data_IF_228197457414
#
_entry.id   IF_228197457414
#
_cell.length_a   1.000
_cell.length_b   1.000
_cell.length_c   1.000
_cell.angle_alpha   90.00
_cell.angle_beta   90.00
_cell.angle_gamma   90.00
#
_symmetry.space_group_name_H-M   'P 1'
#
loop_
_entity.id
_entity.type
_entity.pdbx_description
1 polymer ?
#
# COMPACT_ATOMS: atom_id res chain seq x y z
N UNK A 1 -1.22 -3.04 -18.38
CA UNK A 1 -1.40 -2.27 -17.15
C UNK A 1 -2.89 -2.42 -17.10
N UNK A 2 -2.91 -3.67 -15.43
CA UNK A 2 -4.18 -4.06 -15.30
C UNK A 2 -4.25 -3.59 -13.56
N UNK A 3 -3.53 -3.12 -13.02
CA UNK A 3 -3.21 -2.48 -11.74
C UNK A 3 -2.66 -1.07 -11.04
N UNK A 4 -2.10 -0.57 -12.10
CA UNK A 4 -1.20 0.65 -12.25
C UNK A 4 -2.45 1.92 -12.00
N UNK A 5 -2.46 2.98 -11.19
CA UNK A 5 -3.12 3.54 -10.86
C UNK A 5 -2.89 5.25 -12.34
N UNK A 6 -3.69 5.30 -12.94
CA UNK A 6 -3.20 6.68 -14.14
C UNK A 6 -3.26 7.78 -12.93
N UNK A 7 -2.22 8.52 -12.27
CA UNK A 7 -1.56 9.61 -11.73
C UNK A 7 -1.96 10.52 -12.73
N UNK A 8 -2.39 11.63 -13.03
CA UNK A 8 -2.80 12.97 -13.98
C UNK A 8 -2.06 13.58 -13.20
N UNK A 9 -1.40 13.73 -12.19
CA UNK A 9 -1.04 15.02 -11.23
C UNK A 9 0.53 14.72 -11.68
N UNK A 10 1.30 14.44 -12.68
CA UNK A 10 2.70 15.09 -12.51
C UNK A 10 3.18 16.11 -12.28
N UNK A 11 3.88 16.17 -11.20
CA UNK A 11 4.55 18.24 -11.06
C UNK A 11 5.43 18.23 -12.29
N UNK A 12 5.69 19.35 -12.63
CA UNK A 12 6.65 19.89 -13.61
C UNK A 12 8.08 19.15 -13.21
N UNK A 13 8.85 18.25 -13.57
CA UNK A 13 9.53 17.33 -12.91
C UNK A 13 10.78 17.85 -13.89
N UNK A 14 11.95 18.20 -13.03
CA UNK A 14 13.29 19.06 -13.55
C UNK A 14 13.39 18.15 -14.64
N UNK A 15 13.42 16.78 -14.88
CA UNK A 15 13.55 16.16 -16.49
C UNK A 15 13.25 16.52 -17.19
N UNK A 16 11.55 17.59 -16.94
CA UNK A 16 10.63 18.35 -18.14
C UNK A 16 11.54 19.69 -18.36
N UNK A 17 12.25 20.13 -17.48
CA UNK A 17 12.90 21.64 -17.74
C UNK A 17 14.25 21.29 -18.31
N UNK A 18 14.92 19.67 -17.49
CA UNK A 18 16.14 19.36 -18.62
C UNK A 18 15.87 19.34 -19.89
N UNK A 19 15.04 18.07 -20.28
CA UNK A 19 14.18 18.48 -21.98
C UNK A 19 13.47 19.84 -22.58
N UNK A 20 13.19 20.39 -21.97
CA UNK A 20 13.08 21.93 -22.40
C UNK A 20 14.29 22.83 -22.97
N UNK A 21 15.84 22.89 -22.08
CA UNK A 21 16.86 22.86 -22.27
C UNK A 21 17.34 22.61 -23.00
N UNK A 22 17.43 20.98 -23.60
CA UNK A 22 18.17 20.36 -24.42
C UNK A 22 17.69 21.07 -25.96
N UNK A 23 15.96 21.09 -25.88
CA UNK A 23 15.14 21.62 -26.61
C UNK A 23 15.57 23.04 -27.42
N UNK A 24 15.87 24.06 -26.38
CA UNK A 24 16.50 25.28 -26.36
C UNK A 24 17.81 25.16 -26.91
N UNK A 25 18.79 24.41 -26.59
CA UNK A 25 20.30 23.94 -27.37
C UNK A 25 19.82 23.88 -28.76
N UNK A 26 19.49 22.49 -28.45
CA UNK A 26 19.63 22.03 -30.26
C UNK A 26 18.77 23.13 -31.26
N UNK A 27 17.66 23.76 -30.86
CA UNK A 27 17.46 24.69 -31.85
C UNK A 27 18.37 25.79 -31.84
N UNK A 28 18.96 26.40 -30.84
CA UNK A 28 20.21 27.82 -31.05
C UNK A 28 20.94 27.04 -32.07
N UNK A 29 21.59 25.97 -32.15
CA UNK A 29 22.89 25.51 -32.70
C UNK A 29 22.16 25.07 -34.07
N UNK A 30 20.72 24.15 -33.84
CA UNK A 30 20.49 24.13 -35.61
C UNK A 30 19.97 25.37 -36.17
N UNK A 31 19.47 26.65 -35.44
CA UNK A 31 19.54 28.08 -36.31
C UNK A 31 21.05 28.43 -36.76
N UNK A 32 22.11 28.25 -36.19
CA UNK A 32 23.85 28.49 -36.13
C UNK A 32 24.13 27.69 -37.33
N UNK A 33 23.57 26.19 -37.56
CA UNK A 33 24.34 25.18 -38.43
C UNK A 33 23.43 25.98 -39.79
N UNK A 34 22.03 26.36 -39.67
CA UNK A 34 21.44 26.86 -40.69
C UNK A 34 21.80 28.14 -41.37
N UNK A 35 22.29 29.10 -40.67
CA UNK A 35 22.67 30.26 -41.13
C UNK A 35 24.33 30.43 -41.46
N UNK A 36 24.97 29.17 -40.97
CA UNK A 36 26.56 28.92 -41.71
C UNK A 36 26.37 27.91 -43.03
N UNK A 37 24.91 27.69 -43.01
CA UNK A 37 24.84 26.68 -44.66
C UNK A 37 24.84 27.80 -45.89
N UNK A 38 23.56 28.34 -45.31
CA UNK A 38 22.81 29.70 -45.98
C UNK A 38 24.53 30.75 -46.20
N UNK A 39 25.34 30.60 -45.11
CA UNK A 39 26.70 31.63 -45.46
C UNK A 39 27.64 30.71 -46.41
N UNK A 40 27.22 29.68 -46.51
CA UNK A 40 28.25 28.85 -47.67
C UNK A 40 27.28 28.85 -48.92
N UNK A 41 26.09 28.95 -49.12
CA UNK A 41 25.64 28.58 -50.07
C UNK A 41 24.94 29.90 -50.97
N UNK A 42 25.08 30.72 -49.96
CA UNK A 42 25.17 32.56 -50.52
C UNK A 42 25.99 33.13 -51.23
N UNK A 43 26.55 33.10 -52.53
CA UNK A 43 27.45 33.95 -52.92
C UNK A 43 26.70 35.37 -52.51
N UNK A 44 27.82 35.52 -51.58
CA UNK A 44 28.14 36.93 -51.25
C UNK A 44 29.02 37.87 -52.29
N UNK A 45 28.21 38.80 -53.40
CA UNK A 45 29.79 39.44 -54.02
C UNK A 45 30.13 40.05 -53.09
N UNK A 46 31.73 40.64 -53.29
CA UNK A 46 32.62 41.31 -53.51
C UNK A 46 32.34 42.11 -52.13
N UNK A 47 33.53 41.92 -51.15
CA UNK A 47 34.25 43.16 -50.20
C UNK A 47 33.35 43.19 -48.88
N UNK A 48 33.55 41.72 -47.82
CA UNK A 48 34.26 42.34 -46.67
C UNK A 48 35.20 41.43 -46.10
N UNK A 49 36.73 42.06 -45.98
CA UNK A 49 37.66 41.43 -45.54
C UNK A 49 37.42 40.57 -44.40
N UNK A 50 37.60 39.45 -44.29
CA UNK A 50 37.13 37.93 -43.47
C UNK A 50 37.30 36.67 -43.74
N UNK A 51 38.90 36.43 -43.07
CA UNK A 51 39.53 35.52 -43.12
C UNK A 51 39.12 34.58 -42.26
N UNK A 52 37.81 33.91 -42.73
CA UNK A 52 37.04 33.12 -42.08
C UNK A 52 36.09 31.97 -43.01
N UNK A 53 37.50 31.08 -43.80
CA UNK A 53 36.76 30.01 -44.26
C UNK A 53 36.80 28.77 -43.61
N UNK A 54 35.42 28.82 -42.85
CA UNK A 54 34.95 27.71 -41.92
C UNK A 54 34.97 26.15 -43.00
N UNK A 55 35.99 25.44 -42.65
CA UNK A 55 36.19 24.23 -43.35
C UNK A 55 35.08 23.09 -43.07
N UNK A 56 34.81 21.95 -44.04
CA UNK A 56 33.43 20.74 -43.64
C UNK A 56 34.13 20.17 -42.09
N UNK A 57 35.38 20.20 -42.35
CA UNK A 57 35.81 19.52 -41.02
C UNK A 57 35.47 20.41 -39.72
N UNK A 58 35.47 21.40 -39.82
CA UNK A 58 34.91 22.29 -38.06
C UNK A 58 32.81 21.91 -38.01
N UNK A 59 32.36 21.90 -39.43
CA UNK A 59 31.04 21.58 -39.43
C UNK A 59 31.03 20.06 -38.63
N UNK A 60 31.76 19.05 -38.76
CA UNK A 60 31.70 17.56 -38.59
C UNK A 60 32.04 17.57 -37.16
N UNK A 61 33.20 18.24 -36.74
CA UNK A 61 33.73 18.39 -35.10
C UNK A 61 32.45 19.32 -34.31
N UNK A 62 31.72 19.88 -34.55
CA UNK A 62 30.35 20.53 -33.75
C UNK A 62 29.46 20.09 -33.91
N UNK A 63 29.27 18.89 -34.78
CA UNK A 63 28.30 17.86 -34.54
C UNK A 63 28.76 16.99 -33.91
N UNK A 64 29.63 16.19 -33.77
CA UNK A 64 30.49 15.69 -33.05
C UNK A 64 30.25 15.70 -31.44
N UNK A 65 30.63 16.93 -31.31
CA UNK A 65 30.28 17.80 -30.19
C UNK A 65 29.04 17.53 -29.05
N UNK A 66 28.15 17.98 -30.37
CA UNK A 66 26.53 18.30 -29.82
C UNK A 66 26.08 16.34 -29.34
N UNK A 67 26.34 15.25 -30.35
CA UNK A 67 26.63 13.69 -29.96
C UNK A 67 27.16 13.81 -28.93
N UNK A 68 27.89 14.27 -28.81
CA UNK A 68 29.13 13.56 -27.06
C UNK A 68 28.21 14.46 -26.11
N UNK A 69 27.64 15.74 -26.14
CA UNK A 69 26.74 16.28 -25.11
C UNK A 69 25.83 15.74 -25.22
N UNK A 70 24.78 15.20 -25.99
CA UNK A 70 23.93 14.92 -25.89
C UNK A 70 23.83 13.25 -25.33
N UNK A 71 24.48 12.54 -25.55
CA UNK A 71 24.93 11.10 -25.44
C UNK A 71 25.30 11.28 -23.67
N UNK A 72 26.15 12.47 -23.42
CA UNK A 72 25.95 12.87 -21.61
C UNK A 72 25.24 13.14 -20.90
N UNK A 73 24.04 13.79 -21.61
CA UNK A 73 22.40 14.04 -20.77
C UNK A 73 21.68 13.15 -20.91
N UNK A 74 22.11 11.85 -21.77
CA UNK A 74 20.97 10.88 -22.04
C UNK A 74 21.57 9.93 -20.63
N UNK A 75 22.77 10.03 -20.61
CA UNK A 75 23.48 9.28 -19.13
C UNK A 75 23.38 9.36 -18.08
N UNK A 76 23.20 10.69 -17.96
CA UNK A 76 22.56 11.71 -16.82
C UNK A 76 21.40 10.91 -16.32
N UNK A 77 20.52 11.18 -16.95
CA UNK A 77 18.73 11.31 -17.17
C UNK A 77 18.86 9.40 -17.13
N UNK A 78 19.40 8.61 -17.42
CA UNK A 78 19.22 7.37 -17.60
C UNK A 78 20.12 6.93 -16.20
N UNK A 79 21.18 7.57 -15.79
CA UNK A 79 21.60 7.42 -14.39
C UNK A 79 20.55 7.49 -13.14
N UNK A 80 19.98 8.61 -13.05
CA UNK A 80 18.67 9.43 -12.38
C UNK A 80 17.69 7.89 -11.91
N UNK A 81 17.41 7.66 -13.45
CA UNK A 81 16.00 6.77 -13.52
C UNK A 81 16.49 5.39 -12.69
N UNK A 82 18.05 4.88 -12.91
CA UNK A 82 18.54 3.88 -12.46
C UNK A 82 18.39 3.53 -11.03
N UNK A 83 19.03 4.78 -10.73
CA UNK A 83 18.95 5.10 -8.86
C UNK A 83 17.80 5.05 -8.19
N UNK A 84 16.51 5.62 -8.89
CA UNK A 84 14.80 5.80 -8.55
C UNK A 84 14.73 4.21 -8.69
N UNK A 85 14.88 3.46 -9.45
CA UNK A 85 14.06 2.53 -10.24
C UNK A 85 14.74 1.23 -9.03
N UNK A 86 16.21 1.72 -8.27
CA UNK A 86 16.99 0.85 -7.21
C UNK A 86 16.57 0.81 -6.58
N UNK A 87 16.18 2.19 -5.79
CA UNK A 87 15.56 2.37 -4.81
C UNK A 87 14.06 1.71 -4.38
N UNK A 88 13.32 2.03 -5.40
CA UNK A 88 11.86 1.12 -5.50
C UNK A 88 11.85 0.03 -5.02
N UNK A 89 13.06 -0.65 -5.87
CA UNK A 89 13.08 -2.38 -5.99
C UNK A 89 13.37 -2.48 -4.22
N UNK A 90 14.45 -1.67 -3.64
CA UNK A 90 14.74 -1.94 -2.47
C UNK A 90 13.29 -1.98 -1.94
N UNK A 91 12.87 -0.99 -1.44
CA UNK A 91 11.59 -0.21 -0.81
C UNK A 91 10.39 -1.84 -0.93
N UNK A 92 10.52 -1.72 -2.40
CA UNK A 92 9.18 -3.21 -2.74
C UNK A 92 9.70 -4.13 -1.86
N UNK A 93 11.03 -5.03 -1.78
CA UNK A 93 11.49 -5.53 -0.97
C UNK A 93 11.02 -6.16 0.14
N UNK A 94 11.69 -4.76 0.93
CA UNK A 94 11.71 -4.74 2.20
C UNK A 94 10.18 -4.62 2.78
N UNK A 95 9.21 -4.21 2.15
CA UNK A 95 8.00 -4.01 2.05
C UNK A 95 7.04 -5.84 1.99
N UNK A 96 7.54 -6.26 0.55
CA UNK A 96 7.43 -8.00 1.16
C UNK A 96 7.62 -8.65 2.46
N UNK A 97 8.89 -8.19 2.99
CA UNK A 97 9.46 -8.99 3.96
C UNK A 97 8.53 -8.90 5.38
N UNK A 98 8.30 -7.41 5.42
CA UNK A 98 6.85 -7.19 6.40
C UNK A 98 6.01 -7.71 6.47
N UNK A 99 5.43 -8.13 4.76
CA UNK A 99 4.02 -8.58 4.46
C UNK A 99 4.22 -10.20 5.25
N UNK A 100 5.35 -10.78 5.19
CA UNK A 100 5.96 -12.51 4.89
C UNK A 100 5.99 -12.37 6.92
N UNK A 101 6.69 -11.40 7.04
CA UNK A 101 6.91 -11.41 8.82
C UNK A 101 4.80 -11.29 9.38
N UNK A 102 4.04 -10.55 8.66
CA UNK A 102 2.22 -10.78 9.44
C UNK A 102 2.08 -11.60 9.04
N UNK A 103 2.45 -12.51 7.90
CA UNK A 103 1.59 -14.00 7.41
C UNK A 103 2.28 -15.01 8.72
N UNK A 104 3.29 -14.99 9.21
CA UNK A 104 3.94 -15.64 10.26
C UNK A 104 3.10 -15.64 11.30
N UNK A 105 2.84 -14.33 11.76
CA UNK A 105 2.10 -13.67 12.64
C UNK A 105 0.96 -14.03 12.87
N UNK A 106 0.29 -14.46 11.72
CA UNK A 106 -0.74 -14.49 11.44
C UNK A 106 -1.33 -16.09 11.71
N UNK A 107 -0.46 -16.90 10.95
CA UNK A 107 -0.28 -18.40 11.01
C UNK A 107 0.55 -19.14 12.45
N UNK A 108 0.66 -18.00 13.10
CA UNK A 108 0.61 -18.26 14.78
C UNK A 108 0.01 -17.82 15.64
N UNK A 109 -1.40 -17.01 15.85
CA UNK A 109 -2.85 -17.01 16.21
C UNK A 109 -2.76 -18.82 16.19
N UNK A 110 -3.53 -18.96 17.70
CA UNK A 110 -4.33 -20.11 18.42
C UNK A 110 -5.60 -20.13 18.03
N UNK A 111 -6.15 -20.92 17.50
CA UNK A 111 -7.50 -21.03 17.03
C UNK A 111 -8.17 -22.12 17.17
N UNK A 112 -9.68 -22.19 17.37
CA UNK A 112 -10.17 -23.24 17.84
C UNK A 112 -10.56 -23.63 19.35
N UNK A 113 -9.99 -25.33 19.96
CA UNK A 113 -9.93 -25.39 20.74
C UNK A 113 -9.09 -24.71 21.83
N UNK A 114 -7.93 -24.27 21.10
CA UNK A 114 -6.86 -23.36 21.42
C UNK A 114 -7.14 -21.93 21.73
N UNK A 115 -7.98 -21.49 21.21
CA UNK A 115 -8.14 -19.91 21.15
C UNK A 115 -8.16 -19.58 22.86
N UNK A 116 -7.23 -18.59 22.81
CA UNK A 116 -6.87 -17.87 23.56
C UNK A 116 -6.36 -16.28 23.61
N UNK A 117 -7.62 -15.51 24.47
CA UNK A 117 -7.09 -13.95 24.19
C UNK A 117 -6.21 -13.26 24.33
N UNK A 118 -5.12 -13.36 25.54
CA UNK A 118 -3.60 -13.31 25.15
C UNK A 118 -3.14 -13.16 24.24
N UNK A 119 -3.03 -15.03 23.72
CA UNK A 119 -2.36 -14.82 22.55
C UNK A 119 -2.83 -14.27 21.55
N UNK A 120 -4.25 -13.53 20.79
CA UNK A 120 -4.85 -12.63 20.60
C UNK A 120 -4.39 -11.48 20.20
N UNK A 121 -4.63 -10.87 21.73
CA UNK A 121 -4.16 -9.30 21.81
C UNK A 121 -2.91 -9.20 21.45
N UNK A 122 -1.39 -10.06 21.85
CA UNK A 122 -0.40 -10.19 21.37
C UNK A 122 -0.22 -10.09 20.13
N UNK A 123 -1.10 -11.10 19.35
CA UNK A 123 -0.65 -11.15 17.57
C UNK A 123 -1.33 -10.12 17.10
N UNK A 124 -2.44 -8.78 17.60
CA UNK A 124 -2.49 -7.68 17.14
C UNK A 124 -2.07 -7.33 16.99
N UNK A 125 -0.91 -6.69 18.74
CA UNK A 125 -0.30 -5.84 18.70
C UNK A 125 1.17 -6.19 17.96
N UNK A 126 1.44 -7.51 17.60
CA UNK A 126 2.76 -7.36 16.73
C UNK A 126 2.23 -7.08 15.15
N UNK A 127 0.98 -7.63 14.83
CA UNK A 127 0.86 -7.07 13.71
C UNK A 127 0.74 -5.66 13.26
N UNK A 128 0.30 -4.86 14.47
CA UNK A 128 -0.34 -3.06 14.30
C UNK A 128 1.41 -2.43 14.08
N UNK A 129 2.40 -3.11 14.65
CA UNK A 129 3.58 -2.59 14.73
C UNK A 129 3.99 -3.01 13.46
N UNK A 130 3.95 -4.21 13.03
CA UNK A 130 4.62 -4.49 11.69
C UNK A 130 4.04 -3.73 10.40
N UNK A 131 2.36 -3.29 10.92
CA UNK A 131 1.68 -2.62 9.76
C UNK A 131 1.94 -1.09 9.25
N UNK A 132 2.33 -0.41 10.81
CA UNK A 132 3.07 0.90 10.56
C UNK A 132 4.29 0.80 9.64
N UNK A 133 5.35 0.41 10.01
CA UNK A 133 6.63 -0.38 9.19
C UNK A 133 6.28 -0.21 8.07
N UNK A 134 5.19 -1.36 7.55
CA UNK A 134 4.67 -1.64 5.66
C UNK A 134 4.16 -0.35 5.45
N UNK A 135 3.44 0.23 5.83
CA UNK A 135 2.68 1.37 5.56
C UNK A 135 4.07 2.53 5.35
N UNK A 136 4.71 3.04 6.29
CA UNK A 136 5.52 4.20 5.80
C UNK A 136 6.87 3.59 4.52
N UNK A 137 6.54 2.28 4.11
CA UNK A 137 7.44 1.99 3.69
C UNK A 137 6.13 1.85 1.54
N UNK A 138 5.15 1.62 2.02
CA UNK A 138 4.16 1.47 1.04
C UNK A 138 4.01 2.95 0.46
N UNK A 139 3.85 3.76 1.62
CA UNK A 139 3.56 5.15 1.15
C UNK A 139 4.96 6.34 0.61
N UNK A 140 6.38 5.59 0.70
CA UNK A 140 7.02 5.69 -0.16
C UNK A 140 7.24 5.55 -1.52
N UNK A 141 6.31 3.98 -1.85
CA UNK A 141 6.56 3.88 -3.32
C UNK A 141 6.05 4.50 -4.25
N UNK A 142 6.39 4.49 -5.38
CA UNK A 142 5.93 5.06 -6.42
C UNK A 142 5.22 4.16 -7.43
N UNK A 143 4.11 4.95 -7.97
CA UNK A 143 2.82 4.28 -8.71
C UNK A 143 3.57 3.39 -9.38
N UNK A 144 3.63 2.12 -9.53
CA UNK A 144 4.45 1.32 -10.74
C UNK A 144 4.03 -0.46 -10.33
N UNK A 145 5.19 -0.86 -11.20
CA UNK A 145 4.53 -2.54 -11.26
C UNK A 145 5.50 -2.83 -9.47
N UNK A 146 5.66 -2.53 -8.66
CA UNK A 146 6.78 -2.76 -7.79
C UNK A 146 5.46 -2.68 -6.51
N UNK A 147 4.67 -1.42 -6.83
CA UNK A 147 3.86 -0.72 -5.98
C UNK A 147 2.68 -1.88 -6.13
N UNK A 148 2.44 -2.33 -7.46
CA UNK A 148 1.24 -3.25 -7.61
C UNK A 148 1.51 -4.63 -7.07
N UNK A 149 2.74 -5.14 -7.33
CA UNK A 149 2.81 -6.19 -7.14
C UNK A 149 2.55 -6.53 -5.26
N UNK A 150 2.70 -5.75 -4.56
CA UNK A 150 2.69 -5.22 -3.19
C UNK A 150 1.62 -5.44 -2.75
N UNK A 151 1.07 -4.68 -3.29
CA UNK A 151 -1.21 -4.84 -3.54
C UNK A 151 -1.37 -6.27 -3.42
N UNK A 152 -0.84 -6.68 -4.24
CA UNK A 152 -1.58 -7.92 -4.65
C UNK A 152 -1.27 -8.76 -3.38
N UNK A 153 -0.01 -8.68 -2.87
CA UNK A 153 0.74 -9.57 -1.39
C UNK A 153 -0.08 -9.62 -0.26
N UNK A 154 -0.41 -8.11 -0.29
CA UNK A 154 -1.10 -7.42 1.05
C UNK A 154 -2.81 -8.00 1.06
N UNK A 155 -2.94 -8.20 -0.13
CA UNK A 155 -4.29 -8.59 -0.51
C UNK A 155 -4.78 -10.18 -0.32
N UNK A 156 -3.64 -10.64 -0.57
CA UNK A 156 -3.29 -12.14 -0.41
C UNK A 156 -3.30 -12.57 0.64
N UNK A 157 -2.28 -11.66 1.89
CA UNK A 157 -2.23 -11.66 2.90
C UNK A 157 -3.51 -11.98 3.46
N UNK A 158 -4.21 -10.27 3.58
CA UNK A 158 -5.37 -10.63 4.21
C UNK A 158 -6.44 -11.44 4.05
N UNK A 159 -7.01 -11.58 2.59
CA UNK A 159 -7.79 -12.79 2.29
C UNK A 159 -7.64 -14.12 2.63
N UNK A 160 -6.71 -14.68 2.34
CA UNK A 160 -6.20 -15.95 2.22
C UNK A 160 -5.88 -16.41 4.00
N UNK A 161 -4.85 -15.38 4.88
CA UNK A 161 -4.49 -15.59 5.58
C UNK A 161 -5.15 -15.22 7.02
N UNK A 162 -5.37 -13.41 6.85
CA UNK A 162 -6.31 -12.94 7.98
C UNK A 162 -7.18 -13.38 8.35
N UNK A 163 -8.18 -13.34 7.16
CA UNK A 163 -9.45 -13.26 7.44
C UNK A 163 -9.94 -14.78 7.67
N UNK A 164 -9.09 -15.45 7.28
CA UNK A 164 -9.44 -16.80 7.73
C UNK A 164 -9.12 -17.32 9.39
N UNK A 165 -8.18 -17.10 9.38
CA UNK A 165 -7.93 -17.19 11.24
C UNK A 165 -8.81 -16.09 11.77
N UNK A 166 -8.94 -14.82 11.55
CA UNK A 166 -10.30 -14.58 12.10
C UNK A 166 -11.55 -15.42 12.08
N UNK A 167 -12.07 -16.00 11.33
CA UNK A 167 -12.91 -16.96 11.25
C UNK A 167 -13.10 -18.18 11.99
N UNK A 168 -12.31 -18.41 12.37
CA UNK A 168 -11.35 -19.78 12.97
C UNK A 168 -11.49 -19.53 14.42
N UNK A 169 -11.46 -18.31 14.86
CA UNK A 169 -11.48 -18.39 16.20
C UNK A 169 -12.66 -18.49 16.96
N UNK A 170 -12.71 -19.14 18.35
CA UNK A 170 -13.90 -19.63 18.85
C UNK A 170 -14.40 -18.66 20.08
N UNK A 171 -15.14 -17.88 20.18
CA UNK A 171 -15.79 -17.40 21.17
C UNK A 171 -16.09 -18.23 22.11
N UNK A 172 -16.73 -19.14 22.09
CA UNK A 172 -16.92 -19.90 23.14
C UNK A 172 -15.89 -20.98 24.36
N UNK A 173 -14.87 -21.01 23.71
CA UNK A 173 -13.45 -21.33 24.22
C UNK A 173 -12.86 -20.12 25.05
N UNK A 174 -12.71 -18.74 24.36
CA UNK A 174 -12.17 -17.35 24.80
C UNK A 174 -13.02 -17.26 26.31
N UNK A 175 -14.63 -17.32 26.41
CA UNK A 175 -15.50 -17.52 27.62
C UNK A 175 -15.62 -18.64 28.82
N UNK A 176 -15.24 -20.09 27.92
CA UNK A 176 -15.38 -20.64 28.87
C UNK A 176 -13.82 -21.00 29.70
N UNK A 177 -12.54 -20.09 29.62
CA UNK A 177 -11.65 -19.87 30.16
C UNK A 177 -11.61 -18.96 31.27
N UNK A 178 -12.81 -18.33 31.47
CA UNK A 178 -13.09 -17.58 32.40
C UNK A 178 -13.66 -18.61 33.88
N UNK A 179 -13.13 -18.51 34.84
CA UNK A 179 -13.58 -19.03 36.17
C UNK A 179 -14.89 -18.91 36.95
N UNK A 180 -15.48 -17.33 36.37
CA UNK A 180 -16.63 -16.59 36.69
C UNK A 180 -18.04 -17.45 35.89
N UNK A 181 -17.77 -18.49 35.10
CA UNK A 181 -18.73 -19.03 34.53
C UNK A 181 -18.88 -20.30 34.79
N UNK A 182 -20.03 -21.02 35.16
CA UNK A 182 -19.80 -22.66 34.49
C UNK A 182 -20.43 -23.03 33.32
N UNK A 183 -19.98 -23.67 33.15
CA UNK A 183 -19.82 -24.94 31.41
C UNK A 183 -21.63 -24.59 31.50
N UNK A 184 -22.64 -25.48 32.41
CA UNK A 184 -24.20 -25.36 31.95
C UNK A 184 -24.26 -23.68 31.58
N UNK A 185 -24.11 -23.06 32.25
CA UNK A 185 -24.39 -21.35 32.08
C UNK A 185 -24.01 -20.86 30.70
N UNK A 186 -22.92 -21.21 29.96
CA UNK A 186 -22.30 -21.13 28.89
C UNK A 186 -23.27 -21.93 27.95
N UNK A 187 -23.01 -23.16 27.94
CA UNK A 187 -24.04 -24.01 27.16
C UNK A 187 -25.24 -23.75 26.36
N UNK A 188 -25.98 -22.73 27.92
CA UNK A 188 -27.38 -22.37 27.91
C UNK A 188 -26.84 -20.59 26.85
N UNK A 189 -26.38 -20.32 27.27
CA UNK A 189 -25.80 -18.77 26.41
C UNK A 189 -25.84 -19.36 24.97
N UNK A 190 -25.02 -20.04 24.69
CA UNK A 190 -24.63 -20.75 23.27
C UNK A 190 -25.55 -21.18 22.52
N UNK A 191 -26.82 -21.85 22.88
CA UNK A 191 -27.97 -22.09 22.39
C UNK A 191 -28.75 -20.97 21.97
N UNK A 192 -29.16 -20.06 22.72
CA UNK A 192 -29.88 -19.08 22.50
C UNK A 192 -29.38 -18.29 21.50
N UNK A 193 -27.98 -18.17 21.59
CA UNK A 193 -27.31 -17.47 20.44
C UNK A 193 -27.04 -17.71 19.14
N UNK A 194 -27.21 -19.30 19.33
CA UNK A 194 -27.17 -20.31 18.07
C UNK A 194 -28.77 -19.87 17.29
N UNK A 195 -29.62 -19.84 18.34
CA UNK A 195 -30.80 -19.50 17.69
C UNK A 195 -31.10 -18.38 16.82
N UNK A 196 -30.76 -17.28 17.58
CA UNK A 196 -30.53 -16.25 17.42
C UNK A 196 -29.75 -15.45 15.68
N UNK A 197 -28.19 -16.39 15.88
CA UNK A 197 -27.80 -16.34 14.50
C UNK A 197 -28.52 -16.87 13.37
N UNK A 198 -29.64 -18.09 13.49
CA UNK A 198 -29.92 -18.87 12.57
C UNK A 198 -30.38 -17.36 11.54
N UNK A 199 -31.24 -16.19 12.50
CA UNK A 199 -32.40 -15.72 11.99
C UNK A 199 -31.40 -14.30 10.65
N UNK A 200 -30.24 -14.45 11.30
CA UNK A 200 -29.20 -13.58 10.46
C UNK A 200 -28.89 -14.02 8.81
N UNK A 201 -28.33 -13.08 8.62
CA UNK A 201 -28.09 -12.74 7.04
C UNK A 201 -26.45 -13.64 6.92
N UNK A 202 -26.32 -14.83 5.87
CA UNK A 202 -25.17 -15.85 6.14
C UNK A 202 -24.01 -14.66 6.34
N UNK A 203 -23.21 -13.87 5.74
CA UNK A 203 -22.42 -13.45 6.12
C UNK A 203 -22.15 -12.91 7.60
N UNK A 204 -23.41 -12.38 8.08
CA UNK A 204 -23.30 -11.87 9.35
C UNK A 204 -23.89 -12.85 10.66
N UNK A 205 -24.33 -14.10 10.59
CA UNK A 205 -24.36 -14.98 11.32
C UNK A 205 -23.73 -15.08 12.50
N UNK A 206 -21.89 -15.15 12.06
CA UNK A 206 -20.61 -15.15 12.70
C UNK A 206 -21.06 -13.93 13.99
N UNK A 207 -21.27 -12.61 13.50
CA UNK A 207 -21.10 -11.88 14.62
C UNK A 207 -22.71 -11.62 15.22
N UNK A 208 -23.76 -12.40 14.81
CA UNK A 208 -24.43 -12.01 15.39
C UNK A 208 -24.71 -12.77 16.38
N UNK A 209 -23.97 -14.50 16.49
CA UNK A 209 -23.48 -15.11 17.47
C UNK A 209 -23.11 -14.80 18.43
N UNK A 210 -21.88 -14.18 17.77
CA UNK A 210 -20.78 -13.47 19.09
C UNK A 210 -21.37 -12.45 19.92
N UNK A 211 -21.93 -11.17 19.11
CA UNK A 211 -22.73 -10.07 20.21
C UNK A 211 -23.30 -10.88 20.60
N UNK A 212 -24.97 -11.60 20.09
CA UNK A 212 -26.16 -12.07 21.43
C UNK A 212 -25.29 -13.33 22.82
N UNK A 213 -23.94 -13.57 22.31
CA UNK A 213 -23.38 -14.51 23.32
C UNK A 213 -23.20 -13.76 24.39
N UNK A 214 -22.05 -12.41 23.60
CA UNK A 214 -21.27 -11.67 24.88
C UNK A 214 -22.44 -10.74 25.51
N UNK A 215 -23.69 -10.60 24.52
CA UNK A 215 -24.36 -9.36 25.74
C UNK A 215 -25.61 -10.09 26.41
N UNK A 216 -25.13 -11.59 26.35
CA UNK A 216 -26.20 -12.54 27.10
C UNK A 216 -26.80 -12.09 28.45
N UNK A 217 -28.43 -12.46 28.84
CA UNK A 217 -27.76 -11.70 30.62
C UNK A 217 -27.39 -12.58 31.59
N UNK A 218 -26.28 -13.74 31.44
CA UNK A 218 -25.83 -14.20 32.22
C UNK A 218 -24.34 -13.81 32.29
N UNK A 219 -23.66 -13.74 30.84
CA UNK A 219 -22.50 -13.83 30.55
C UNK A 219 -22.38 -12.05 30.18
N UNK A 220 -23.27 -11.18 29.84
CA UNK A 220 -22.71 -9.83 29.93
C UNK A 220 -22.22 -9.22 31.72
N UNK A 221 -22.66 -9.48 32.85
CA UNK A 221 -22.38 -9.06 33.63
C UNK A 221 -20.74 -9.96 34.59
N UNK A 222 -20.50 -10.93 33.50
CA UNK A 222 -19.49 -11.50 34.41
C UNK A 222 -18.24 -11.62 33.21
N UNK A 223 -18.25 -11.17 31.85
CA UNK A 223 -17.20 -10.97 31.16
C UNK A 223 -17.76 -10.35 30.09
N UNK A 224 -16.66 -9.23 29.90
CA UNK A 224 -16.35 -8.04 28.06
C UNK A 224 -15.65 -8.33 27.47
N UNK A 225 -15.64 -8.05 26.42
CA UNK A 225 -14.22 -8.23 25.37
C UNK A 225 -13.94 -6.61 24.69
N UNK A 226 -14.22 -5.86 26.26
CA UNK A 226 -14.69 -4.46 25.87
C UNK A 226 -13.01 -3.65 26.98
N UNK A 227 -12.19 -3.40 25.67
CA UNK A 227 -11.06 -2.92 26.44
C UNK A 227 -10.01 -4.22 26.74
N UNK A 228 -9.88 -5.21 26.37
CA UNK A 228 -9.12 -7.05 26.32
C UNK A 228 -8.17 -6.43 25.02
N UNK A 229 -7.98 -5.67 24.69
CA UNK A 229 -7.27 -5.57 23.21
C UNK A 229 -6.53 -4.15 23.16
N UNK A 230 -4.76 -4.28 24.24
CA UNK A 230 -4.21 -3.20 23.63
C UNK A 230 -4.28 -2.18 22.59
N UNK A 231 -4.07 -2.93 21.45
CA UNK A 231 -4.23 -2.00 20.01
C UNK A 231 -5.05 -2.18 18.83
N UNK A 232 -6.31 -2.62 19.56
CA UNK A 232 -7.51 -2.81 18.57
C UNK A 232 -7.51 -1.43 17.26
N UNK A 233 -7.93 -0.36 18.06
CA UNK A 233 -7.94 1.06 17.26
C UNK A 233 -6.59 0.81 15.79
N UNK A 234 -5.57 0.81 16.36
CA UNK A 234 -4.46 0.60 15.38
C UNK A 234 -4.41 -1.20 14.16
N UNK A 235 -4.89 -2.06 15.00
CA UNK A 235 -5.54 -3.02 13.71
C UNK A 235 -6.12 -2.65 12.98
N UNK A 236 -7.39 -2.15 13.78
CA UNK A 236 -8.71 -1.73 12.69
C UNK A 236 -8.25 -0.67 11.65
N UNK A 237 -7.15 0.61 11.99
CA UNK A 237 -6.87 1.41 11.73
C UNK A 237 -5.74 0.57 10.29
N UNK A 238 -5.38 -0.32 10.12
CA UNK A 238 -4.29 -0.92 9.45
C UNK A 238 -4.75 -1.88 8.45
N UNK A 239 -6.26 -2.85 9.31
CA UNK A 239 -6.22 -3.84 8.67
C UNK A 239 -7.69 -3.98 8.39
N UNK A 240 -8.75 -3.50 9.10
CA UNK A 240 -10.01 -3.43 8.51
C UNK A 240 -10.88 -2.59 8.29
N UNK A 241 -10.65 -1.24 8.50
CA UNK A 241 -10.46 0.08 8.10
C UNK A 241 -11.07 0.42 6.26
N UNK A 242 -11.89 -0.26 5.57
CA UNK A 242 -12.32 0.10 4.62
C UNK A 242 -11.44 1.65 3.91
N UNK A 243 -11.65 2.99 4.36
CA UNK A 243 -11.55 4.03 3.70
C UNK A 243 -10.18 3.98 3.70
N UNK A 244 -9.06 3.26 4.76
CA UNK A 244 -7.96 3.59 4.63
C UNK A 244 -7.36 2.62 3.76
N UNK A 245 -7.72 1.84 3.38
CA UNK A 245 -7.46 0.09 2.45
C UNK A 245 -7.75 0.32 1.09
N UNK A 246 -8.55 1.71 0.91
CA UNK A 246 -9.12 1.47 -0.49
C UNK A 246 -7.82 1.90 -1.76
N UNK A 247 -6.42 2.24 -1.02
CA UNK A 247 -5.73 2.10 -1.97
C UNK A 247 -4.78 0.57 -2.34
N UNK A 248 -4.79 -0.39 -0.92
CA UNK A 248 -4.61 -1.50 -0.97
C UNK A 248 -5.49 -2.49 -2.10
N UNK A 249 -7.07 -2.46 -1.17
CA UNK A 249 -7.39 -3.16 -2.31
C UNK A 249 -8.18 -2.69 -3.59
N UNK A 250 -7.30 -2.03 -4.17
CA UNK A 250 -7.80 -1.37 -5.65
C UNK A 250 -8.04 -2.83 -6.09
N UNK A 251 -9.65 -2.69 -6.80
CA UNK A 251 -10.23 -3.67 -7.88
C UNK A 251 -11.59 -4.09 -7.15
N UNK A 252 -11.73 -5.30 -7.67
CA UNK A 252 -12.67 -6.10 -7.55
C UNK A 252 -13.29 -6.24 -5.65
N UNK A 253 -12.10 -6.29 -4.87
CA UNK A 253 -12.22 -6.68 -3.75
C UNK A 253 -12.48 -5.25 -2.35
N UNK A 254 -13.11 -3.86 -3.13
CA UNK A 254 -12.73 -2.90 -2.60
C UNK A 254 -13.29 -2.35 -1.09
N UNK A 255 -14.33 -3.11 -0.62
CA UNK A 255 -14.85 -3.49 0.55
C UNK A 255 -14.75 -3.91 1.67
N UNK A 256 -14.23 -3.64 2.90
CA UNK A 256 -14.16 -4.43 4.07
C UNK A 256 -14.86 -4.09 5.21
N UNK A 257 -15.85 -5.13 5.93
CA UNK A 257 -16.71 -4.55 6.99
C UNK A 257 -16.51 -5.50 8.12
N UNK A 258 -15.96 -5.36 9.18
CA UNK A 258 -15.00 -5.62 10.37
C UNK A 258 -16.22 -6.73 10.58
N UNK A 259 -17.40 -6.49 10.70
CA UNK A 259 -19.03 -7.75 11.21
C UNK A 259 -18.21 -8.77 10.28
N UNK A 260 -17.89 -8.91 9.31
CA UNK A 260 -18.03 -9.86 8.39
C UNK A 260 -15.99 -10.44 8.43
N UNK A 261 -15.24 -9.83 8.47
CA UNK A 261 -14.04 -10.11 8.48
C UNK A 261 -13.28 -10.22 9.61
N UNK A 262 -13.80 -9.69 10.64
CA UNK A 262 -13.10 -10.12 12.35
C UNK A 262 -14.39 -9.85 13.10
N UNK A 263 -15.07 -10.96 13.19
CA UNK A 263 -16.59 -10.87 13.82
C UNK A 263 -15.83 -10.50 16.01
N UNK A 264 -15.12 -11.16 15.97
CA UNK A 264 -14.99 -11.07 17.46
C UNK A 264 -14.01 -9.50 17.59
N UNK A 265 -13.96 -9.13 17.03
CA UNK A 265 -12.91 -8.26 17.12
C UNK A 265 -13.97 -6.49 17.06
N UNK A 266 -15.13 -6.95 16.05
CA UNK A 266 -16.59 -5.66 15.86
C UNK A 266 -16.90 -5.56 17.52
N UNK A 267 -17.10 -7.08 18.00
CA UNK A 267 -18.33 -7.10 19.35
C UNK A 267 -16.90 -6.27 20.33
N UNK A 268 -15.73 -6.08 20.48
CA UNK A 268 -14.89 -5.29 21.17
C UNK A 268 -15.19 -4.03 21.26
N UNK A 269 -15.58 -3.30 20.39
CA UNK A 269 -16.20 -2.46 20.07
C UNK A 269 -14.91 -1.34 20.46
N UNK A 270 -14.01 -1.35 19.04
CA UNK A 270 -12.99 -0.12 18.53
C UNK A 270 -14.02 1.25 18.96
N UNK A 271 -13.04 2.26 19.02
CA UNK A 271 -13.35 3.69 18.89
C UNK A 271 -13.91 4.21 17.55
N UNK A 272 -14.27 4.96 17.17
CA UNK A 272 -15.28 5.45 16.14
C UNK A 272 -13.62 6.42 15.54
N UNK A 273 -13.02 6.84 16.05
CA UNK A 273 -12.25 7.25 15.12
C UNK A 273 -11.41 5.88 14.40
N UNK A 274 -11.53 4.71 14.92
CA UNK A 274 -10.41 4.07 14.34
C UNK A 274 -11.22 3.93 12.71
N UNK A 275 -12.49 3.37 12.50
CA UNK A 275 -13.55 3.42 11.93
C UNK A 275 -13.64 4.31 10.92
N UNK A 276 -13.04 5.72 10.66
CA UNK A 276 -13.14 6.62 10.01
C UNK A 276 -11.73 6.99 9.27
N UNK A 277 -11.66 7.66 8.40
CA UNK A 277 -11.06 8.02 7.29
C UNK A 277 -9.80 8.92 7.91
N UNK A 278 -8.37 8.39 8.29
CA UNK A 278 -7.74 9.04 8.96
C UNK A 278 -7.15 10.25 7.86
N UNK A 279 -7.76 11.66 8.17
CA UNK A 279 -6.60 12.73 7.00
C UNK A 279 -5.74 12.71 6.92
N UNK A 280 -4.83 12.74 5.32
CA UNK A 280 -3.69 12.43 5.18
C UNK A 280 -2.91 10.99 5.81
N UNK A 281 -2.87 9.89 5.30
CA UNK A 281 -1.73 9.94 4.44
C UNK A 281 -0.75 10.23 3.36
#
# INVERSE_FOLDING_TARGET
MLFEKLSLNKPISLDSICLLLIIVIATAYITYGACMINGLVGNYDSNYDSNYKVTFFDFINGVAQIATALAFVLAWIQYRKNITQQRQLIIAAEARIQIDKMVVVIESIKVGNETNLTNIDQSITQLSNIATNFDELYSAMEEDIHKAIVRMQWQDMHFNHLRRIFSDIDPVEIIRSESSISDAELDLAVVDAQEESEKAIIPYKKYVFIQTLINHPIISPKFSLKDKFNSLDMFVVHFLNDKNLDCLFYGLMSHVDIRVCAPILAVAEPSQWALEKIPSR
#
